data_IF_291243778169
#
_entry.id   IF_291243778169
#
_cell.length_a   1.000
_cell.length_b   1.000
_cell.length_c   1.000
_cell.angle_alpha   90.00
_cell.angle_beta   90.00
_cell.angle_gamma   90.00
#
_symmetry.space_group_name_H-M   'P 1'
#
loop_
_entity.id
_entity.type
_entity.pdbx_description
1 polymer ?
#
# COMPACT_ATOMS: atom_id res chain seq x y z
N UNK A 1 17.17 -4.88 -5.41
CA UNK A 1 17.06 -3.33 -5.37
C UNK A 1 15.63 -2.25 -6.21
N UNK A 2 15.46 -1.51 -5.26
CA UNK A 2 14.41 -0.44 -5.09
C UNK A 2 15.31 1.52 -5.85
N UNK A 3 15.90 0.85 -6.54
CA UNK A 3 16.50 1.72 -7.38
C UNK A 3 15.44 2.45 -8.24
N UNK A 4 14.77 1.65 -9.19
CA UNK A 4 13.67 1.89 -10.26
C UNK A 4 12.70 3.17 -9.27
N UNK A 5 12.39 3.20 -7.83
CA UNK A 5 11.59 3.82 -7.16
C UNK A 5 12.18 5.27 -6.89
N UNK A 6 13.77 5.05 -6.24
CA UNK A 6 14.53 5.84 -5.93
C UNK A 6 14.65 7.19 -7.32
N UNK A 7 15.18 5.99 -8.53
CA UNK A 7 15.82 6.71 -9.74
C UNK A 7 14.17 7.35 -10.35
N UNK A 8 12.85 7.18 -10.16
CA UNK A 8 11.70 7.67 -10.81
C UNK A 8 11.50 9.18 -10.16
N UNK A 9 11.73 9.05 -8.92
CA UNK A 9 11.86 10.70 -8.36
C UNK A 9 12.91 11.59 -8.38
N UNK A 10 14.02 11.35 -8.86
CA UNK A 10 14.98 12.07 -8.68
C UNK A 10 15.07 12.71 -10.28
N UNK A 11 15.80 13.60 -10.04
CA UNK A 11 16.29 14.58 -11.26
C UNK A 11 16.81 13.62 -11.93
N UNK A 12 16.55 13.53 -13.32
CA UNK A 12 17.08 12.64 -14.64
C UNK A 12 17.50 13.92 -15.57
N UNK A 13 18.62 14.79 -15.42
CA UNK A 13 19.44 15.96 -16.20
C UNK A 13 19.37 15.35 -17.40
N UNK A 14 19.92 13.86 -17.58
CA UNK A 14 19.86 13.63 -19.05
C UNK A 14 18.76 13.14 -19.94
N UNK A 15 17.62 12.93 -19.23
CA UNK A 15 16.52 12.86 -20.16
C UNK A 15 15.81 14.25 -20.48
N UNK A 16 15.77 14.86 -19.22
CA UNK A 16 15.36 17.01 -19.42
C UNK A 16 16.01 17.07 -20.61
N UNK A 17 17.49 17.13 -20.70
CA UNK A 17 18.27 17.51 -22.16
C UNK A 17 17.75 16.72 -23.31
N UNK A 18 17.71 15.33 -23.55
CA UNK A 18 17.13 15.22 -24.72
C UNK A 18 15.55 15.74 -24.83
N UNK A 19 15.09 15.67 -24.08
CA UNK A 19 13.68 16.04 -24.18
C UNK A 19 13.43 17.56 -24.62
N UNK A 20 14.00 18.22 -23.98
CA UNK A 20 14.30 20.40 -24.51
C UNK A 20 14.95 19.68 -25.73
N UNK A 21 16.17 19.01 -26.11
CA UNK A 21 16.50 19.23 -27.74
C UNK A 21 15.33 18.25 -28.99
N UNK A 22 14.39 17.77 -28.31
CA UNK A 22 13.30 17.33 -29.35
C UNK A 22 12.13 17.92 -29.09
N UNK A 23 11.75 19.08 -28.42
CA UNK A 23 11.03 20.26 -28.33
C UNK A 23 9.79 19.50 -28.06
N UNK A 24 9.78 18.03 -26.83
CA UNK A 24 8.75 17.68 -25.65
C UNK A 24 9.25 17.79 -24.87
N UNK A 25 7.74 18.97 -25.37
CA UNK A 25 7.46 19.88 -23.92
C UNK A 25 6.75 19.52 -22.68
N UNK A 26 5.93 18.77 -23.32
CA UNK A 26 4.64 18.18 -22.46
C UNK A 26 5.58 17.50 -21.16
N UNK A 27 6.02 16.17 -22.14
CA UNK A 27 7.08 15.25 -21.25
C UNK A 27 7.95 15.83 -20.30
N UNK A 28 8.67 17.15 -20.60
CA UNK A 28 9.71 17.27 -19.69
C UNK A 28 9.25 18.08 -18.52
N UNK A 29 7.50 18.75 -18.58
CA UNK A 29 6.96 19.19 -17.72
C UNK A 29 6.72 18.11 -17.01
N UNK A 30 6.32 17.00 -17.24
CA UNK A 30 5.63 15.70 -16.45
C UNK A 30 6.83 15.27 -15.64
N UNK A 31 8.05 15.00 -16.05
CA UNK A 31 9.31 14.78 -15.34
C UNK A 31 9.93 15.42 -14.60
N UNK A 32 10.04 16.95 -14.40
CA UNK A 32 10.12 17.99 -13.67
C UNK A 32 8.88 17.45 -12.54
N UNK A 33 7.66 17.68 -12.98
CA UNK A 33 6.40 17.73 -11.76
C UNK A 33 6.53 16.66 -11.03
N UNK A 34 6.96 15.32 -11.58
CA UNK A 34 7.53 14.13 -11.06
C UNK A 34 8.84 14.25 -9.63
N UNK A 35 9.79 14.87 -9.80
CA UNK A 35 10.77 15.12 -9.33
C UNK A 35 10.82 16.71 -8.17
N UNK A 36 9.60 17.25 -8.46
CA UNK A 36 9.20 17.77 -7.38
C UNK A 36 8.14 18.01 -6.67
N UNK A 37 7.87 16.59 -6.80
CA UNK A 37 6.60 16.01 -5.88
C UNK A 37 6.07 15.98 -4.72
N UNK A 38 7.51 15.85 -3.70
CA UNK A 38 7.96 15.87 -2.39
C UNK A 38 9.43 15.67 -2.84
N UNK A 39 10.21 15.72 -1.17
CA UNK A 39 11.32 15.89 -0.67
C UNK A 39 11.32 14.06 -0.29
N UNK A 40 12.22 13.41 -1.05
CA UNK A 40 12.83 12.06 -0.84
C UNK A 40 14.01 11.96 0.45
N UNK A 41 13.85 10.82 1.40
CA UNK A 41 14.86 10.52 1.75
C UNK A 41 14.96 9.10 2.01
N UNK A 42 16.17 8.44 1.66
CA UNK A 42 16.16 7.19 1.71
C UNK A 42 17.01 6.24 2.65
N UNK A 43 16.46 5.18 3.41
CA UNK A 43 17.04 4.71 4.34
C UNK A 43 17.01 3.24 3.75
N UNK A 44 17.66 2.60 4.56
CA UNK A 44 18.46 1.24 4.11
C UNK A 44 18.20 0.42 4.97
N UNK A 45 16.90 -0.43 4.96
CA UNK A 45 17.00 -1.85 6.29
C UNK A 45 18.12 -2.85 5.36
N UNK A 46 19.15 -3.05 6.48
CA UNK A 46 20.63 -3.97 6.43
C UNK A 46 19.79 -5.11 6.42
N UNK A 47 19.28 -5.54 7.09
CA UNK A 47 18.64 -7.27 7.06
C UNK A 47 17.09 -6.92 7.60
N UNK A 48 16.57 -8.22 6.22
CA UNK A 48 15.39 -8.30 6.43
C UNK A 48 14.73 -8.80 7.79
N UNK A 49 14.42 -7.63 9.01
CA UNK A 49 13.72 -8.24 10.12
C UNK A 49 12.34 -8.01 10.05
N UNK A 50 11.60 -8.25 9.40
CA UNK A 50 10.42 -7.72 9.31
C UNK A 50 9.77 -6.45 9.01
N UNK A 51 8.48 -6.15 9.25
CA UNK A 51 8.12 -4.80 8.89
C UNK A 51 8.36 -3.90 9.99
N UNK A 52 7.95 -4.09 10.97
CA UNK A 52 8.47 -3.10 12.81
C UNK A 52 9.74 -3.08 12.71
N UNK A 53 10.80 -4.08 12.29
CA UNK A 53 12.31 -3.17 11.90
C UNK A 53 12.56 -2.43 11.09
N UNK A 54 11.66 -2.13 9.62
CA UNK A 54 11.78 -1.43 8.52
C UNK A 54 11.02 -0.26 9.23
N UNK A 55 10.37 0.41 9.83
CA UNK A 55 9.59 1.63 10.39
C UNK A 55 10.82 1.65 11.60
N UNK A 56 11.42 1.11 12.51
CA UNK A 56 12.26 1.17 13.76
C UNK A 56 13.15 1.56 12.96
N UNK A 57 13.83 1.24 11.83
CA UNK A 57 15.32 2.13 10.74
C UNK A 57 14.92 3.29 10.80
N UNK A 58 13.53 3.88 10.44
CA UNK A 58 13.07 5.37 9.99
C UNK A 58 13.06 5.80 11.57
N UNK A 59 12.88 5.84 12.06
CA UNK A 59 12.88 6.57 13.82
C UNK A 59 13.99 7.96 13.50
N UNK A 60 14.59 7.67 13.46
CA UNK A 60 15.79 9.05 12.97
C UNK A 60 16.12 10.14 12.36
N UNK A 61 14.73 9.61 11.06
CA UNK A 61 14.30 10.17 9.94
C UNK A 61 13.29 11.38 10.59
N UNK A 62 12.29 10.79 11.13
CA UNK A 62 11.04 10.83 11.78
C UNK A 62 10.82 11.64 12.58
N UNK A 63 11.62 11.22 13.43
CA UNK A 63 11.93 11.95 14.59
C UNK A 63 10.29 11.92 16.17
N UNK A 64 10.11 12.87 16.50
CA UNK A 64 8.66 12.58 17.30
C UNK A 64 7.64 13.64 16.44
N UNK A 65 7.15 13.07 15.62
CA UNK A 65 5.88 13.51 15.10
C UNK A 65 5.35 12.13 14.94
N UNK A 66 3.76 12.33 14.28
CA UNK A 66 2.65 11.24 13.60
C UNK A 66 3.62 11.59 12.33
N UNK A 67 3.27 10.00 11.48
CA UNK A 67 3.85 10.00 10.32
C UNK A 67 2.85 8.64 9.93
N UNK A 68 2.50 8.68 8.56
CA UNK A 68 2.07 7.79 7.82
C UNK A 68 2.87 6.45 7.26
N UNK A 69 2.34 5.49 7.30
CA UNK A 69 3.21 4.31 6.99
C UNK A 69 2.44 3.83 5.53
N UNK A 70 3.13 3.90 4.68
CA UNK A 70 2.26 3.04 3.33
C UNK A 70 3.03 2.07 2.59
N UNK A 71 2.46 0.68 2.67
CA UNK A 71 3.46 -0.48 2.05
C UNK A 71 2.85 0.08 0.27
N UNK A 72 3.94 -0.61 -0.59
CA UNK A 72 3.98 -0.09 -1.29
C UNK A 72 3.42 -1.28 -2.44
N UNK A 73 2.94 -2.57 -2.40
CA UNK A 73 2.14 -3.25 -2.79
C UNK A 73 0.82 -3.22 -2.94
N UNK A 74 0.37 -2.38 -0.99
CA UNK A 74 -1.15 -2.12 -1.22
C UNK A 74 -0.93 -1.25 -2.14
N UNK A 75 -1.95 -0.84 -3.25
CA UNK A 75 -2.71 0.30 -4.27
C UNK A 75 -4.06 0.55 -3.50
N UNK A 76 -4.63 1.21 -3.61
CA UNK A 76 -6.02 1.02 -2.98
C UNK A 76 -6.56 2.30 -3.93
N UNK A 77 -7.29 2.31 -4.81
CA UNK A 77 -8.12 3.13 -5.75
C UNK A 77 -9.16 3.85 -4.94
N UNK A 78 -9.70 5.13 -5.07
CA UNK A 78 -10.52 5.75 -4.35
C UNK A 78 -10.77 7.25 -4.96
N UNK A 79 -12.13 7.53 -4.87
CA UNK A 79 -12.21 8.75 -5.08
C UNK A 79 -11.87 9.94 -4.07
N UNK A 80 -11.86 9.94 -2.62
CA UNK A 80 -11.36 10.65 -1.68
C UNK A 80 -10.12 9.60 -1.28
N UNK A 81 -9.00 10.18 -1.44
CA UNK A 81 -7.76 9.15 -1.05
C UNK A 81 -7.38 8.80 0.03
N UNK A 82 -7.58 7.37 0.89
CA UNK A 82 -7.60 6.24 1.42
C UNK A 82 -6.73 7.33 2.76
N UNK A 83 -5.30 7.89 2.21
CA UNK A 83 -4.34 8.27 3.11
C UNK A 83 -5.31 9.79 4.18
N UNK A 84 -6.57 10.21 3.23
CA UNK A 84 -6.78 11.85 3.04
C UNK A 84 -7.99 11.35 4.09
N UNK A 85 -8.51 10.11 4.00
CA UNK A 85 -10.01 9.50 5.00
C UNK A 85 -9.31 9.47 6.17
N UNK A 86 -7.87 8.56 6.19
CA UNK A 86 -7.05 8.21 7.28
C UNK A 86 -6.86 9.92 7.95
N UNK A 87 -6.63 10.72 7.47
CA UNK A 87 -5.57 12.04 8.13
C UNK A 87 -7.25 12.14 8.87
N UNK A 88 -8.11 12.44 8.37
CA UNK A 88 -9.30 13.05 8.71
C UNK A 88 -9.72 12.75 10.53
N UNK A 89 -10.05 11.19 10.24
CA UNK A 89 -9.38 10.18 11.65
C UNK A 89 -9.08 10.54 12.21
N UNK A 90 -7.68 10.83 11.91
CA UNK A 90 -6.30 11.09 12.89
C UNK A 90 -6.11 12.59 13.74
N UNK A 91 -7.15 13.51 13.07
CA UNK A 91 -7.23 14.47 13.28
C UNK A 91 -8.41 14.60 14.01
N UNK A 92 -9.29 13.83 14.23
CA UNK A 92 -10.32 13.80 15.46
C UNK A 92 -10.24 12.92 16.47
N UNK A 93 -9.24 11.89 16.25
CA UNK A 93 -9.29 11.14 17.29
C UNK A 93 -7.74 11.42 18.29
N UNK A 94 -6.38 12.01 17.59
CA UNK A 94 -5.15 12.30 17.56
C UNK A 94 -4.83 11.25 18.49
N UNK A 95 -4.87 9.65 17.40
CA UNK A 95 -4.28 8.39 17.80
C UNK A 95 -3.87 7.92 17.07
N UNK A 96 -3.01 6.90 16.92
CA UNK A 96 -2.72 5.76 15.63
C UNK A 96 -3.83 5.45 14.82
N UNK A 97 -4.04 5.87 13.91
CA UNK A 97 -5.18 4.90 12.44
C UNK A 97 -4.94 4.12 11.83
N UNK A 98 -5.36 2.75 11.63
CA UNK A 98 -5.16 1.61 10.69
C UNK A 98 -5.98 1.31 9.99
N UNK A 99 -5.66 1.48 8.68
CA UNK A 99 -6.41 1.46 7.62
C UNK A 99 -6.90 -0.52 7.64
N UNK A 100 -8.39 -0.68 7.71
CA UNK A 100 -8.77 -2.11 7.65
C UNK A 100 -9.89 -2.22 6.70
N UNK A 101 -9.53 -3.26 5.87
CA UNK A 101 -10.65 -3.91 5.29
C UNK A 101 -11.30 -5.16 5.53
N UNK A 102 -12.99 -5.72 5.08
CA UNK A 102 -13.37 -6.62 5.43
C UNK A 102 -12.96 -7.75 4.41
N UNK A 103 -12.46 -9.25 4.77
CA UNK A 103 -12.23 -9.97 4.07
C UNK A 103 -12.76 -11.23 4.46
N UNK A 104 -12.86 -12.48 3.51
CA UNK A 104 -13.38 -13.51 4.28
C UNK A 104 -12.78 -14.29 4.88
N UNK A 105 -13.85 -14.68 5.84
CA UNK A 105 -12.77 -16.01 6.71
C UNK A 105 -12.01 -16.61 7.00
N UNK A 106 -11.96 -17.38 5.70
CA UNK A 106 -10.02 -18.21 4.97
C UNK A 106 -9.19 -17.14 4.67
N UNK A 107 -9.39 -15.92 4.36
CA UNK A 107 -8.34 -15.05 4.08
C UNK A 107 -7.71 -14.42 5.37
N UNK A 108 -8.01 -14.62 6.87
CA UNK A 108 -7.69 -13.84 7.83
C UNK A 108 -6.33 -14.29 8.31
N UNK A 109 -6.24 -15.88 7.70
CA UNK A 109 -4.58 -15.99 8.23
C UNK A 109 -3.34 -15.55 7.48
N UNK A 110 -3.70 -15.09 6.03
CA UNK A 110 -3.08 -13.50 5.43
C UNK A 110 -2.68 -12.53 6.29
N UNK A 111 -3.78 -11.90 7.03
CA UNK A 111 -3.24 -10.61 7.44
C UNK A 111 -3.88 -10.69 9.38
N UNK A 112 -3.35 -9.58 9.43
CA UNK A 112 -3.28 -9.21 11.00
C UNK A 112 -5.25 -8.80 11.11
N UNK A 113 -5.87 -8.86 12.27
CA UNK A 113 -6.81 -8.99 12.03
C UNK A 113 -7.01 -8.16 13.51
N UNK A 114 -7.95 -7.16 13.19
CA UNK A 114 -8.11 -6.29 14.35
C UNK A 114 -9.46 -7.34 15.32
N UNK A 115 -9.23 -6.64 16.85
CA UNK A 115 -10.56 -7.20 17.38
C UNK A 115 -11.16 -5.83 17.38
N UNK A 116 -12.28 -5.51 17.05
CA UNK A 116 -12.67 -4.50 16.60
C UNK A 116 -14.54 -4.05 18.13
N UNK A 117 -14.29 -2.45 18.34
CA UNK A 117 -15.68 -2.18 18.89
C UNK A 117 -15.77 -1.13 18.07
N UNK A 118 -17.11 -0.97 17.57
CA UNK A 118 -17.72 -0.26 16.68
C UNK A 118 -17.95 1.22 17.23
N UNK A 119 -17.75 2.46 16.53
CA UNK A 119 -17.37 3.86 17.05
C UNK A 119 -18.32 4.67 16.55
N UNK A 120 -18.25 4.50 15.35
CA UNK A 120 -18.87 4.95 13.71
C UNK A 120 -18.95 3.82 12.66
N UNK A 121 -19.98 4.78 11.79
CA UNK A 121 -19.97 3.35 10.86
C UNK A 121 -18.92 3.00 10.01
N UNK A 122 -17.99 3.64 10.08
CA UNK A 122 -16.47 3.25 9.24
C UNK A 122 -15.10 3.22 10.44
N UNK A 123 -15.53 3.69 11.65
CA UNK A 123 -14.47 3.52 12.35
C UNK A 123 -14.77 2.65 13.76
N UNK A 124 -13.50 2.40 14.25
CA UNK A 124 -13.45 0.98 15.30
C UNK A 124 -12.40 1.34 16.00
N UNK A 125 -12.82 1.16 17.26
CA UNK A 125 -11.75 0.89 18.43
C UNK A 125 -11.29 -0.11 18.34
N UNK A 126 -9.72 -0.31 18.47
CA UNK A 126 -9.02 -1.76 18.28
C UNK A 126 -8.75 -1.93 19.91
N UNK A 127 -9.87 -3.25 20.45
CA UNK A 127 -9.36 -3.85 21.28
C UNK A 127 -7.82 -4.62 21.31
N UNK A 128 -8.01 -5.38 20.29
CA UNK A 128 -6.66 -6.69 20.35
C UNK A 128 -6.46 -6.57 18.91
N UNK A 129 -5.10 -7.23 18.72
CA UNK A 129 -4.38 -7.33 16.88
C UNK A 129 -3.96 -8.95 16.86
N UNK A 130 -4.19 -9.53 16.18
CA UNK A 130 -3.46 -10.78 16.27
C UNK A 130 -2.85 -11.14 14.83
N UNK A 131 -1.90 -12.04 15.24
CA UNK A 131 -1.38 -11.39 13.59
C UNK A 131 -1.99 -12.91 12.81
N UNK A 132 -1.61 -13.28 11.74
CA UNK A 132 -2.25 -14.07 11.02
C UNK A 132 -2.81 -15.47 11.61
N UNK A 133 -3.99 -14.91 11.81
CA UNK A 133 -4.83 -15.83 12.96
C UNK A 133 -5.35 -17.31 12.46
N UNK A 134 -5.62 -18.09 12.72
CA UNK A 134 -6.59 -18.86 11.91
C UNK A 134 -7.76 -18.83 11.85
N UNK A 135 -8.50 -19.26 11.20
CA UNK A 135 -10.23 -18.98 10.39
C UNK A 135 -10.76 -18.78 11.87
N UNK A 136 -10.47 -19.82 12.59
CA UNK A 136 -11.56 -20.39 13.71
C UNK A 136 -11.21 -19.20 14.86
N UNK A 137 -9.73 -19.22 14.88
CA UNK A 137 -8.91 -18.01 15.86
C UNK A 137 -9.42 -16.66 15.35
N UNK A 138 -9.65 -16.32 14.44
CA UNK A 138 -9.71 -14.96 14.01
C UNK A 138 -10.53 -13.99 14.45
N UNK A 139 -10.57 -13.22 15.80
CA UNK A 139 -11.30 -12.11 16.09
C UNK A 139 -12.98 -11.36 15.63
N UNK A 140 -12.62 -11.21 14.18
CA UNK A 140 -13.43 -10.94 13.46
C UNK A 140 -12.88 -11.24 12.14
N UNK A 141 -13.27 -10.57 11.23
CA UNK A 141 -12.98 -10.51 9.60
C UNK A 141 -12.49 -9.34 8.88
N UNK A 142 -12.23 -8.32 9.90
CA UNK A 142 -11.46 -6.83 9.81
C UNK A 142 -9.56 -6.76 9.75
N UNK A 143 -9.41 -7.28 8.20
CA UNK A 143 -7.55 -7.33 8.19
C UNK A 143 -7.26 -6.18 8.26
N UNK A 144 -5.85 -5.81 8.68
CA UNK A 144 -5.24 -4.90 8.51
C UNK A 144 -4.37 -4.62 6.88
N UNK A 145 -4.64 -3.63 6.28
CA UNK A 145 -4.02 -3.13 5.29
C UNK A 145 -2.87 -2.45 5.10
N UNK A 146 -2.23 -2.16 4.64
CA UNK A 146 -0.41 -1.55 4.49
C UNK A 146 -0.83 -0.49 4.18
N UNK A 147 -1.73 0.46 5.29
CA UNK A 147 -1.78 1.95 5.03
C UNK A 147 -2.02 1.75 7.00
N UNK A 148 -1.08 2.99 7.70
CA UNK A 148 -1.29 3.28 8.51
C UNK A 148 -1.31 4.66 9.08
N UNK A 149 -1.49 5.66 10.11
CA UNK A 149 -0.87 6.85 10.52
C UNK A 149 -0.46 6.54 11.95
N UNK A 150 0.66 6.47 12.29
CA UNK A 150 1.18 5.92 13.54
C UNK A 150 1.70 7.32 14.67
N UNK A 151 1.78 6.99 15.48
CA UNK A 151 2.31 8.20 16.80
C UNK A 151 3.80 7.62 16.83
N UNK A 152 4.42 8.96 17.37
CA UNK A 152 5.71 8.06 17.98
C UNK A 152 6.28 7.17 18.55
N UNK A 153 5.29 7.37 19.61
CA UNK A 153 5.52 5.94 20.54
C UNK A 153 5.36 4.30 19.90
N UNK A 154 5.22 4.54 18.70
CA UNK A 154 5.25 3.16 18.51
C UNK A 154 6.77 2.74 18.22
N UNK A 155 7.62 3.42 17.86
CA UNK A 155 9.11 3.38 18.33
C UNK A 155 9.62 2.46 19.03
N UNK A 156 8.87 3.27 20.44
CA UNK A 156 8.92 2.81 21.56
C UNK A 156 8.73 1.40 21.87
N UNK A 157 7.43 1.41 21.72
CA UNK A 157 6.27 -0.21 20.99
C UNK A 157 7.28 -1.41 20.49
N UNK A 158 7.77 -1.01 19.60
CA UNK A 158 8.98 -1.77 18.42
C UNK A 158 10.32 -2.50 19.18
N UNK A 159 11.04 -1.35 19.89
CA UNK A 159 11.92 -1.75 20.53
C UNK A 159 12.08 -2.55 21.40
N UNK A 160 11.02 -2.75 22.09
CA UNK A 160 10.32 -3.84 23.16
C UNK A 160 9.24 -5.08 22.50
N UNK A 161 9.06 -4.91 21.24
CA UNK A 161 8.67 -5.92 20.46
C UNK A 161 9.95 -7.22 20.08
N UNK A 162 9.69 -8.57 20.70
CA UNK A 162 10.66 -9.57 20.59
C UNK A 162 10.33 -10.19 18.99
N UNK A 163 10.83 -10.49 18.22
CA UNK A 163 11.30 -11.32 17.18
C UNK A 163 10.39 -12.58 17.07
N UNK A 164 9.62 -12.76 16.61
CA UNK A 164 8.96 -13.89 16.10
C UNK A 164 9.77 -15.76 15.72
N UNK A 165 9.01 -16.32 15.35
CA UNK A 165 9.39 -18.13 15.45
C UNK A 165 10.89 -17.49 13.81
N UNK A 166 9.83 -16.99 12.78
CA UNK A 166 10.71 -16.39 11.66
C UNK A 166 11.76 -15.18 11.91
N UNK A 167 11.92 -15.20 13.07
CA UNK A 167 13.09 -13.67 13.22
C UNK A 167 12.46 -12.47 13.08
N UNK A 168 11.22 -12.07 12.82
CA UNK A 168 11.20 -10.93 12.37
C UNK A 168 10.33 -10.15 13.46
N UNK A 169 10.37 -8.90 13.36
CA UNK A 169 9.71 -8.11 14.52
C UNK A 169 8.41 -7.11 13.38
N UNK A 170 7.65 -7.55 14.06
CA UNK A 170 6.15 -8.28 13.11
C UNK A 170 5.56 -6.61 13.82
N UNK A 171 4.98 -5.78 12.87
CA UNK A 171 4.32 -4.65 13.47
C UNK A 171 2.89 -4.66 13.83
N UNK A 172 2.28 -5.69 13.42
CA UNK A 172 0.83 -6.12 14.46
C UNK A 172 1.15 -6.52 15.93
N UNK A 173 2.29 -6.99 16.26
CA UNK A 173 2.96 -7.27 17.63
C UNK A 173 3.43 -5.92 18.01
N UNK A 174 3.92 -4.78 17.41
CA UNK A 174 4.58 -4.14 17.91
C UNK A 174 2.95 -2.73 18.10
N UNK A 175 2.16 -3.00 17.30
CA UNK A 175 1.09 -2.35 17.36
C UNK A 175 0.66 -2.74 18.75
N UNK A 176 0.03 -3.97 19.43
CA UNK A 176 -0.08 -4.98 19.96
C UNK A 176 0.28 -4.34 21.81
N UNK A 177 1.72 -4.26 21.54
CA UNK A 177 2.78 -3.39 22.19
C UNK A 177 1.86 -2.14 22.34
N UNK A 178 1.40 -1.11 21.65
CA UNK A 178 1.45 0.21 21.71
C UNK A 178 -0.11 0.24 22.49
N UNK A 179 -0.99 -0.53 22.04
CA UNK A 179 -2.26 -0.92 22.69
C UNK A 179 -2.60 -0.87 23.95
N UNK A 180 -1.51 -1.00 24.76
CA UNK A 180 -1.68 -1.02 26.47
C UNK A 180 -1.58 -0.02 26.86
N UNK A 181 -0.86 1.15 26.27
CA UNK A 181 -0.50 2.73 26.69
C UNK A 181 -1.06 3.42 25.89
N UNK A 182 -1.70 3.36 24.50
CA UNK A 182 -2.68 4.23 23.58
C UNK A 182 -3.32 3.63 22.89
N UNK A 183 -4.79 4.24 23.01
CA UNK A 183 -6.21 3.84 22.13
C UNK A 183 -5.55 3.68 20.60
N UNK A 184 -5.97 2.68 20.00
CA UNK A 184 -6.28 2.93 18.50
C UNK A 184 -7.55 2.68 17.68
N UNK A 185 -7.48 3.20 16.67
CA UNK A 185 -8.61 3.08 15.99
C UNK A 185 -8.42 2.56 14.67
N UNK A 186 -9.15 1.54 13.97
CA UNK A 186 -9.16 0.99 13.12
C UNK A 186 -10.49 2.09 11.75
N UNK A 187 -10.02 2.10 10.42
CA UNK A 187 -10.81 3.00 9.48
C UNK A 187 -11.21 1.89 8.38
N UNK A 188 -12.22 1.34 8.55
CA UNK A 188 -12.99 0.82 6.95
C UNK A 188 -12.91 1.62 6.29
N UNK A 189 -11.96 1.89 5.31
CA UNK A 189 -11.76 3.10 4.16
C UNK A 189 -12.53 2.80 3.07
N UNK A 190 -13.13 4.11 2.21
CA UNK A 190 -14.28 3.57 0.96
C UNK A 190 -12.94 3.46 -0.22
N UNK A 191 -13.15 2.65 -1.00
CA UNK A 191 -12.03 2.30 -2.24
C UNK A 191 -11.82 0.79 -2.91
N UNK A 192 -11.39 1.14 -3.04
CA UNK A 192 -10.86 -1.04 -4.10
C UNK A 192 -9.39 -1.24 -3.73
N UNK A 193 -8.94 -1.91 -2.84
CA UNK A 193 -7.52 -2.56 -2.27
C UNK A 193 -7.19 -3.05 -3.77
N UNK A 194 -6.00 -3.26 -4.18
CA UNK A 194 -5.35 -4.37 -4.95
C UNK A 194 -4.13 -4.40 -4.33
N UNK A 195 -3.79 -5.90 -3.76
CA UNK A 195 -2.36 -6.73 -3.06
C UNK A 195 -1.55 -7.05 -4.40
N UNK A 196 -0.75 -5.92 -5.01
CA UNK A 196 0.25 -6.14 -5.93
C UNK A 196 1.45 -6.62 -5.27
N UNK A 197 1.37 -7.51 -3.98
CA UNK A 197 2.29 -8.19 -3.71
C UNK A 197 1.86 -9.76 -4.48
N UNK A 198 0.63 -9.87 -4.70
CA UNK A 198 0.28 -11.39 -5.13
C UNK A 198 0.20 -10.95 -6.98
N UNK A 199 0.54 -12.35 -6.98
CA UNK A 199 1.00 -12.16 -9.04
C UNK A 199 -0.38 -11.80 -9.65
N UNK A 200 -2.03 -12.28 -9.34
CA UNK A 200 -3.22 -12.18 -9.45
C UNK A 200 -3.47 -10.67 -9.24
N UNK A 201 -3.23 -10.03 -8.34
CA UNK A 201 -3.46 -9.00 -7.33
C UNK A 201 -2.49 -7.82 -8.34
N UNK A 202 -1.22 -8.35 -8.86
CA UNK A 202 -0.88 -6.93 -9.56
C UNK A 202 -1.10 -7.16 -11.02
N UNK A 203 -1.58 -8.05 -11.74
CA UNK A 203 -2.30 -7.93 -12.84
C UNK A 203 -3.88 -7.07 -13.02
N UNK A 204 -4.73 -7.65 -11.83
CA UNK A 204 -5.56 -6.90 -11.55
C UNK A 204 -5.62 -5.92 -11.53
N UNK A 205 -4.56 -4.95 -10.44
CA UNK A 205 -4.14 -3.49 -10.62
C UNK A 205 -3.96 -2.46 -11.95
N UNK A 206 -2.81 -3.25 -12.49
CA UNK A 206 -2.76 -3.25 -13.89
C UNK A 206 -3.40 -2.95 -14.71
N UNK A 207 -4.66 -4.21 -15.00
CA UNK A 207 -5.59 -3.76 -15.84
C UNK A 207 -6.72 -2.51 -15.38
N UNK A 208 -6.78 -2.64 -14.07
CA UNK A 208 -8.04 -1.45 -13.69
C UNK A 208 -7.00 -0.26 -14.01
N UNK A 209 -6.03 0.33 -13.69
CA UNK A 209 -5.02 1.69 -13.99
C UNK A 209 -5.09 1.64 -15.55
N UNK A 210 -4.99 0.99 -16.32
CA UNK A 210 -4.83 0.95 -17.90
C UNK A 210 -6.20 1.39 -18.32
N UNK A 211 -6.99 0.64 -17.44
CA UNK A 211 -8.29 0.99 -18.24
C UNK A 211 -9.64 2.23 -17.68
N UNK A 212 -8.56 2.86 -16.71
CA UNK A 212 -8.28 4.37 -16.68
C UNK A 212 -8.32 5.38 -17.42
N UNK A 213 -6.95 4.99 -17.97
CA UNK A 213 -6.35 5.74 -19.11
C UNK A 213 -6.99 5.98 -20.67
N UNK A 214 -7.20 6.99 -20.50
CA UNK A 214 -7.77 7.63 -21.96
C UNK A 214 -7.03 7.05 -23.18
N UNK A 215 -5.94 7.46 -23.14
CA UNK A 215 -5.18 6.61 -24.03
C UNK A 215 -4.77 5.20 -24.25
N UNK A 216 -5.27 4.45 -23.57
CA UNK A 216 -4.79 3.09 -23.39
C UNK A 216 -6.26 2.04 -23.36
N UNK A 217 -7.54 2.93 -22.62
CA UNK A 217 -9.21 2.16 -22.49
C UNK A 217 -9.43 1.75 -23.77
N UNK A 218 -9.70 2.42 -24.59
CA UNK A 218 -10.17 2.18 -25.57
C UNK A 218 -9.73 0.63 -26.45
N UNK A 219 -8.22 0.54 -26.59
CA UNK A 219 -7.68 -0.59 -27.47
C UNK A 219 -7.63 -2.10 -26.36
N UNK A 220 -7.46 -1.66 -24.70
CA UNK A 220 -7.47 -2.69 -23.73
C UNK A 220 -9.32 -3.04 -23.94
N UNK A 221 -10.06 -2.17 -23.73
CA UNK A 221 -11.69 -2.73 -23.64
C UNK A 221 -11.90 -3.54 -24.94
N UNK A 222 -11.13 -3.44 -26.26
CA UNK A 222 -11.82 -4.15 -27.08
C UNK A 222 -11.07 -5.37 -27.33
N UNK A 223 -9.72 -5.29 -26.82
CA UNK A 223 -8.68 -6.78 -26.65
C UNK A 223 -9.29 -7.38 -25.62
N UNK A 224 -9.85 -6.95 -24.66
CA UNK A 224 -10.22 -8.03 -23.37
C UNK A 224 -11.73 -8.74 -23.52
N UNK A 225 -12.28 -8.25 -24.49
CA UNK A 225 -13.37 -8.26 -25.20
C UNK A 225 -13.41 -9.46 -26.26
N UNK A 226 -12.31 -9.23 -27.48
CA UNK A 226 -11.54 -10.50 -27.91
C UNK A 226 -11.18 -11.58 -26.67
N UNK A 227 -10.37 -11.27 -26.01
CA UNK A 227 -9.88 -12.71 -25.13
C UNK A 227 -10.96 -13.53 -24.32
N UNK A 228 -12.40 -13.07 -23.94
CA UNK A 228 -13.44 -13.45 -23.35
C UNK A 228 -14.20 -14.54 -24.23
N UNK A 229 -14.37 -13.59 -26.07
CA UNK A 229 -14.74 -14.45 -26.93
C UNK A 229 -13.89 -15.59 -27.45
N UNK A 230 -12.66 -15.69 -26.57
CA UNK A 230 -11.80 -16.88 -27.28
C UNK A 230 -11.14 -16.95 -28.64
N UNK A 231 -11.38 -15.47 -29.05
CA UNK A 231 -10.79 -15.32 -30.65
C UNK A 231 -9.73 -14.65 -30.78
N UNK A 232 -8.45 -14.68 -29.79
CA UNK A 232 -7.17 -14.36 -29.86
C UNK A 232 -6.41 -15.27 -30.11
N UNK A 233 -6.76 -16.52 -30.24
CA UNK A 233 -5.88 -17.78 -30.37
C UNK A 233 -5.97 -17.67 -32.01
N UNK A 234 -7.33 -17.25 -32.41
CA UNK A 234 -7.37 -17.30 -33.94
C UNK A 234 -6.59 -16.68 -35.24
N UNK A 235 -6.84 -15.40 -34.15
CA UNK A 235 -5.64 -13.95 -35.04
C UNK A 235 -4.51 -14.48 -34.84
N UNK A 236 -3.61 -15.10 -33.98
CA UNK A 236 -2.34 -15.77 -34.14
C UNK A 236 -1.53 -16.43 -35.03
N UNK A 237 -3.22 -17.28 -34.98
CA UNK A 237 -2.34 -18.31 -35.98
C UNK A 237 -2.79 -17.69 -37.33
N UNK A 238 -3.65 -17.06 -37.98
CA UNK A 238 -3.87 -16.09 -39.29
C UNK A 238 -2.32 -15.62 -39.27
N UNK A 239 -1.55 -14.51 -38.47
CA UNK A 239 -0.58 -13.65 -39.00
C UNK A 239 0.70 -14.72 -38.74
N UNK A 240 0.25 -15.70 -37.92
CA UNK A 240 1.55 -16.95 -38.93
C UNK A 240 1.46 -17.78 -39.69
N UNK A 241 0.33 -17.66 -40.98
CA UNK A 241 0.45 -18.48 -42.01
C UNK A 241 0.57 -17.35 -42.90
N UNK A 242 0.69 -15.86 -42.61
CA UNK A 242 0.79 -15.02 -43.97
C UNK A 242 2.27 -14.48 -43.92
N UNK A 243 3.28 -15.02 -43.05
CA UNK A 243 4.69 -14.44 -42.65
C UNK A 243 5.44 -15.73 -43.02
#
# INVERSE_FOLDING_TARGET
GKDAIENHFDRSLELQIVLERQGKQEQLREIERISELASFSYIRQKEPLGLGHAILVAKALVGNEPFAVLLGDDIIDAEDPCLAQMISAFERYQSSIIAVQQVSRKETSSYGIIDPKPVEDTIYQILDLVEKPSPAAAPSDLAIVGRYILTPEIFDALEQTPQDEGGEVQLTNGLRVLLRTQTMYGLAFHGCRYDAGSKLGFLKATLQFALKRPDLAPELRDYLKMLSLGEVGATMERDRKEN
#
